data_IF_077675942929
#
_entry.id   IF_077675942929
#
_cell.length_a   1.000
_cell.length_b   1.000
_cell.length_c   1.000
_cell.angle_alpha   90.00
_cell.angle_beta   90.00
_cell.angle_gamma   90.00
#
_symmetry.space_group_name_H-M   'P 1'
#
loop_
_entity.id
_entity.type
_entity.pdbx_description
1 polymer ?
#
# COMPACT_ATOMS: atom_id res chain seq x y z
N UNK A 1 5.71 22.84 34.89
CA UNK A 1 4.83 23.66 34.41
C UNK A 1 4.02 23.06 33.65
N UNK A 2 2.83 23.55 33.94
CA UNK A 2 1.67 22.45 32.98
C UNK A 2 1.80 23.44 31.95
N UNK A 3 1.89 22.80 30.45
CA UNK A 3 2.03 23.45 29.29
C UNK A 3 0.67 23.44 28.45
N UNK A 4 0.31 24.40 28.15
CA UNK A 4 -1.24 24.40 27.06
C UNK A 4 -1.22 23.56 26.31
N UNK A 5 -1.97 22.51 25.46
CA UNK A 5 -1.80 21.13 24.37
C UNK A 5 -1.39 22.54 22.92
N UNK A 6 -2.15 23.71 22.70
CA UNK A 6 -1.79 24.41 21.54
C UNK A 6 -0.77 25.11 21.78
N UNK A 7 -0.47 25.89 23.12
CA UNK A 7 0.52 26.54 22.96
C UNK A 7 1.72 25.78 22.61
N UNK A 8 2.22 24.41 22.94
CA UNK A 8 3.35 23.27 22.70
C UNK A 8 2.93 22.79 21.41
N UNK A 9 1.88 23.07 20.77
CA UNK A 9 1.97 22.91 18.95
C UNK A 9 2.48 23.72 18.30
N UNK A 10 2.25 25.01 18.79
CA UNK A 10 2.56 26.34 18.04
C UNK A 10 3.82 26.89 18.55
N UNK A 11 4.51 26.16 19.10
CA UNK A 11 5.87 26.69 19.58
C UNK A 11 6.68 25.54 18.65
N UNK A 12 6.11 24.10 18.28
CA UNK A 12 6.36 23.04 17.58
C UNK A 12 6.90 23.15 15.87
N UNK A 13 6.91 24.39 15.53
CA UNK A 13 6.68 24.67 14.10
C UNK A 13 6.08 23.44 13.33
N UNK A 14 5.45 22.97 13.58
CA UNK A 14 4.57 21.98 12.68
C UNK A 14 5.06 20.45 12.60
N UNK A 15 5.83 20.36 13.66
CA UNK A 15 6.21 19.02 13.53
C UNK A 15 7.41 18.81 12.47
N UNK A 16 7.74 17.72 12.28
CA UNK A 16 9.15 17.39 11.62
C UNK A 16 8.84 17.55 9.80
N UNK A 17 7.78 17.53 9.57
CA UNK A 17 7.37 18.03 8.23
C UNK A 17 7.19 19.61 8.35
N UNK A 18 6.09 19.93 9.25
CA UNK A 18 5.66 21.43 9.02
C UNK A 18 6.73 22.44 9.31
N UNK A 19 8.20 22.10 9.80
CA UNK A 19 9.21 22.78 9.76
C UNK A 19 9.96 23.24 8.19
N UNK A 20 9.03 22.68 7.08
CA UNK A 20 9.39 23.20 6.11
C UNK A 20 8.55 23.47 4.99
N UNK A 21 7.32 23.93 6.19
CA UNK A 21 6.32 24.69 5.52
C UNK A 21 6.09 26.01 4.81
N UNK A 22 7.03 27.32 5.02
CA UNK A 22 7.09 28.31 4.48
C UNK A 22 7.78 28.16 3.03
N UNK A 23 8.88 26.89 2.96
CA UNK A 23 9.49 26.70 1.96
C UNK A 23 8.93 25.62 0.79
N UNK A 24 8.11 25.31 1.07
CA UNK A 24 7.52 23.55 1.09
C UNK A 24 6.16 24.01 0.37
N UNK A 25 5.37 24.56 0.80
CA UNK A 25 3.99 24.58 0.67
C UNK A 25 3.65 24.68 -0.94
N UNK A 26 3.03 24.03 -1.95
CA UNK A 26 2.51 24.79 -3.07
C UNK A 26 3.59 23.83 -3.66
N UNK A 27 4.70 23.83 -3.47
CA UNK A 27 5.35 23.24 -4.32
C UNK A 27 6.21 22.15 -3.86
N UNK A 28 6.74 21.43 -2.70
CA UNK A 28 7.06 20.26 -2.41
C UNK A 28 6.06 19.08 -1.38
N UNK A 29 5.23 20.10 -0.87
CA UNK A 29 4.38 19.89 0.08
C UNK A 29 2.97 20.44 -0.80
N UNK A 30 1.99 19.45 -0.66
CA UNK A 30 0.69 20.03 -1.34
C UNK A 30 0.85 20.79 -2.43
N UNK A 31 1.29 19.82 -3.73
CA UNK A 31 1.48 20.09 -5.06
C UNK A 31 0.32 20.19 -5.69
N UNK A 32 -0.09 21.36 -6.65
CA UNK A 32 -1.35 21.34 -7.46
C UNK A 32 -0.93 20.79 -8.62
N UNK A 33 -0.91 19.51 -9.19
CA UNK A 33 -1.20 19.07 -10.42
C UNK A 33 -2.84 18.93 -11.29
N UNK A 34 -2.82 19.64 -12.13
CA UNK A 34 -4.08 19.85 -12.82
C UNK A 34 -3.50 19.47 -14.31
N UNK A 35 -4.94 18.94 -15.22
CA UNK A 35 -5.58 18.09 -16.07
C UNK A 35 -5.52 17.13 -15.75
N UNK A 36 -5.47 16.26 -16.80
CA UNK A 36 -6.05 14.81 -17.01
C UNK A 36 -4.81 13.96 -16.11
N UNK A 37 -5.41 13.05 -15.03
CA UNK A 37 -4.42 12.13 -14.91
C UNK A 37 -3.93 11.29 -15.73
N UNK A 38 -2.39 11.57 -16.51
CA UNK A 38 -1.55 11.22 -16.74
C UNK A 38 0.28 11.60 -17.19
N UNK A 39 0.47 10.94 -17.81
CA UNK A 39 2.37 11.32 -18.33
C UNK A 39 2.28 12.82 -18.02
N UNK A 40 1.75 13.45 -18.71
CA UNK A 40 1.76 14.63 -19.12
C UNK A 40 0.81 15.77 -18.19
N UNK A 41 1.00 16.56 -17.58
CA UNK A 41 -0.24 17.50 -16.44
C UNK A 41 0.34 18.70 -16.60
N UNK A 42 -0.08 19.57 -15.73
CA UNK A 42 0.49 21.14 -15.30
C UNK A 42 0.66 21.07 -14.20
N UNK A 43 1.92 21.59 -14.12
CA UNK A 43 2.37 22.09 -12.73
C UNK A 43 2.69 23.55 -12.46
N UNK A 44 2.16 24.63 -11.87
CA UNK A 44 2.15 25.92 -11.65
C UNK A 44 2.19 26.73 -13.47
N UNK A 45 1.01 26.22 -14.16
CA UNK A 45 0.50 26.54 -15.41
C UNK A 45 1.47 25.90 -16.26
N UNK A 46 2.62 25.07 -16.31
CA UNK A 46 3.72 24.37 -17.07
C UNK A 46 3.24 23.17 -17.25
N UNK A 47 2.99 22.85 -18.44
CA UNK A 47 3.03 20.86 -19.02
C UNK A 47 4.23 20.45 -18.37
N UNK A 48 4.12 19.40 -17.80
CA UNK A 48 5.40 18.90 -17.44
C UNK A 48 5.33 17.29 -16.93
N UNK A 49 6.39 15.85 -17.69
CA UNK A 49 6.39 14.75 -17.47
C UNK A 49 6.33 14.70 -16.13
N UNK A 50 4.89 14.13 -15.60
CA UNK A 50 4.51 13.83 -14.28
C UNK A 50 5.47 12.05 -14.02
N UNK A 51 5.99 12.00 -13.36
CA UNK A 51 6.60 10.78 -12.49
C UNK A 51 6.40 10.61 -11.26
N UNK A 52 5.40 11.10 -10.10
CA UNK A 52 4.58 10.62 -9.07
C UNK A 52 3.47 10.53 -8.84
N UNK A 53 2.71 9.68 -9.32
CA UNK A 53 1.26 9.32 -9.87
C UNK A 53 1.49 7.81 -10.04
N UNK A 54 0.45 7.48 -8.44
CA UNK A 54 0.71 5.58 -8.46
C UNK A 54 -0.59 5.15 -9.20
N UNK A 55 -0.58 5.42 -10.87
CA UNK A 55 -1.47 5.02 -11.79
C UNK A 55 -0.60 4.16 -12.48
N UNK A 56 -0.13 2.77 -11.51
CA UNK A 56 0.78 2.10 -12.65
C UNK A 56 0.27 1.46 -14.00
N UNK A 57 -1.16 0.83 -13.78
CA UNK A 57 -1.51 0.25 -15.13
C UNK A 57 -1.95 1.63 -16.24
N UNK A 58 -2.42 2.60 -15.71
CA UNK A 58 -3.00 4.21 -16.53
C UNK A 58 -4.37 3.62 -16.48
N UNK A 59 -5.25 3.07 -15.83
CA UNK A 59 -6.15 2.63 -15.41
C UNK A 59 -7.21 4.07 -15.17
N UNK A 60 -6.67 4.94 -14.29
CA UNK A 60 -7.34 6.37 -13.95
C UNK A 60 -7.95 6.87 -15.07
N UNK A 61 -7.55 6.83 -16.40
CA UNK A 61 -7.76 7.22 -17.89
C UNK A 61 -8.57 6.32 -18.41
N UNK A 62 -8.50 5.14 -18.09
CA UNK A 62 -9.03 3.88 -19.44
C UNK A 62 -10.48 4.58 -20.09
N UNK A 63 -10.85 4.53 -21.24
CA UNK A 63 -12.09 4.65 -21.27
C UNK A 63 -12.81 4.07 -21.44
N UNK A 64 -13.29 2.86 -21.16
CA UNK A 64 -14.26 1.94 -20.66
C UNK A 64 -14.63 2.07 -19.19
N UNK A 65 -13.40 2.09 -18.17
CA UNK A 65 -13.16 2.15 -16.69
C UNK A 65 -13.72 3.86 -16.51
N UNK A 66 -13.80 5.09 -17.52
CA UNK A 66 -14.25 5.80 -17.44
C UNK A 66 -15.70 5.95 -17.67
N UNK A 67 -15.97 5.06 -18.77
CA UNK A 67 -17.54 5.32 -18.65
C UNK A 67 -18.32 4.24 -18.04
N UNK A 68 -17.44 3.20 -17.23
CA UNK A 68 -18.19 2.04 -16.32
C UNK A 68 -18.65 3.39 -14.87
N UNK A 69 -17.50 3.95 -14.50
CA UNK A 69 -17.45 4.77 -13.29
C UNK A 69 -18.86 6.21 -13.55
N UNK A 70 -18.99 6.57 -14.47
CA UNK A 70 -19.73 7.53 -14.79
C UNK A 70 -21.29 6.92 -15.15
N UNK A 71 -21.22 5.85 -15.94
CA UNK A 71 -22.92 4.81 -15.71
C UNK A 71 -23.13 4.80 -14.18
N UNK A 72 -22.25 3.89 -13.43
CA UNK A 72 -22.53 3.62 -11.95
C UNK A 72 -22.65 4.62 -11.28
N UNK A 73 -22.28 5.88 -11.63
CA UNK A 73 -22.87 7.22 -10.89
C UNK A 73 -23.96 7.64 -10.95
N UNK A 74 -24.23 7.42 -12.23
CA UNK A 74 -25.71 8.42 -12.71
C UNK A 74 -26.61 7.23 -12.29
N UNK A 75 -26.55 5.97 -12.55
CA UNK A 75 -27.62 4.58 -11.58
C UNK A 75 -27.32 4.75 -10.24
N UNK A 76 -26.53 5.08 -9.39
CA UNK A 76 -26.53 4.92 -7.75
C UNK A 76 -26.42 6.41 -7.12
N UNK A 77 -25.64 7.39 -7.69
CA UNK A 77 -25.68 8.51 -6.84
C UNK A 77 -24.54 7.82 -6.18
N UNK A 78 -23.80 9.14 -5.56
CA UNK A 78 -22.28 8.88 -4.86
C UNK A 78 -22.49 8.55 -3.47
N UNK A 79 -24.37 8.59 -2.85
CA UNK A 79 -24.69 8.09 -1.74
C UNK A 79 -24.74 6.62 -1.17
N UNK A 80 -25.09 6.33 -2.13
CA UNK A 80 -25.44 4.58 -1.87
C UNK A 80 -24.96 3.50 -2.00
N UNK A 81 -24.56 2.98 -0.84
CA UNK A 81 -25.74 2.38 0.08
C UNK A 81 -24.96 3.72 1.09
N UNK A 82 -26.38 3.85 2.04
CA UNK A 82 -26.16 4.71 3.16
C UNK A 82 -26.05 3.57 4.88
N UNK A 83 -25.18 3.38 4.54
CA UNK A 83 -24.71 2.72 6.34
C UNK A 83 -23.53 2.06 6.37
N UNK A 84 -22.95 1.50 7.42
CA UNK A 84 -21.94 0.29 7.70
C UNK A 84 -22.21 -0.52 7.10
N UNK A 85 -20.89 -1.73 6.54
CA UNK A 85 -21.01 -3.13 6.11
C UNK A 85 -22.41 -3.60 6.79
N UNK A 86 -22.45 -3.63 8.32
CA UNK A 86 -22.48 -4.71 9.24
C UNK A 86 -24.18 -4.15 9.17
N UNK A 87 -24.70 -2.93 8.90
CA UNK A 87 -26.19 -2.29 8.95
C UNK A 87 -26.52 -2.40 7.69
N UNK A 88 -26.70 -1.27 7.00
CA UNK A 88 -27.50 -1.07 5.72
C UNK A 88 -26.61 -0.96 4.67
N UNK A 89 -25.37 -0.93 4.66
CA UNK A 89 -24.23 -0.79 3.89
C UNK A 89 -23.85 -1.78 2.60
N UNK A 90 -24.31 -3.09 3.16
CA UNK A 90 -24.34 -4.60 2.42
C UNK A 90 -24.75 -4.14 1.35
N UNK A 91 -24.45 -4.65 -0.08
CA UNK A 91 -25.10 -5.13 -1.37
C UNK A 91 -24.60 -6.15 -1.99
N UNK A 92 -25.37 -7.02 -2.62
CA UNK A 92 -25.01 -7.95 -3.58
C UNK A 92 -23.31 -7.91 -4.20
N UNK A 93 -23.28 -6.23 -4.44
CA UNK A 93 -22.14 -5.92 -5.67
C UNK A 93 -20.88 -5.95 -4.71
N UNK A 94 -21.23 -5.97 -3.49
CA UNK A 94 -19.83 -5.50 -2.74
C UNK A 94 -19.57 -7.27 -2.70
N UNK A 95 -20.71 -8.33 -2.31
CA UNK A 95 -20.31 -9.53 -2.25
C UNK A 95 -19.18 -10.35 -3.32
N UNK A 96 -20.15 -9.96 -4.32
CA UNK A 96 -19.75 -9.81 -5.64
C UNK A 96 -17.67 -9.67 -6.18
N UNK A 97 -17.66 -8.22 -5.84
CA UNK A 97 -16.28 -7.85 -5.61
C UNK A 97 -15.68 -8.84 -4.87
N UNK A 98 -16.00 -8.66 -3.41
CA UNK A 98 -15.11 -9.35 -2.18
C UNK A 98 -14.95 -11.06 -2.87
N UNK A 99 -15.94 -11.85 -3.35
CA UNK A 99 -15.68 -13.06 -4.29
C UNK A 99 -14.85 -12.81 -5.48
N UNK A 100 -14.83 -12.35 -6.11
CA UNK A 100 -13.71 -12.03 -7.23
C UNK A 100 -12.48 -12.03 -6.93
N UNK A 101 -12.29 -11.03 -6.06
CA UNK A 101 -10.95 -10.44 -5.29
C UNK A 101 -10.47 -11.72 -4.52
N UNK A 102 -11.10 -12.56 -3.71
CA UNK A 102 -10.48 -13.59 -3.20
C UNK A 102 -10.31 -15.02 -4.25
N UNK A 103 -11.13 -15.05 -5.45
CA UNK A 103 -10.65 -15.85 -6.59
C UNK A 103 -9.41 -15.56 -7.40
N UNK A 104 -9.17 -14.16 -7.20
CA UNK A 104 -7.98 -13.94 -7.71
C UNK A 104 -6.99 -14.10 -7.18
N UNK A 105 -7.01 -13.47 -6.04
CA UNK A 105 -5.46 -13.93 -5.22
C UNK A 105 -5.76 -15.15 -4.62
N UNK A 106 -6.47 -16.05 -4.95
CA UNK A 106 -6.69 -17.82 -4.58
C UNK A 106 -6.46 -17.86 -2.97
N UNK A 107 -7.50 -17.16 -2.49
CA UNK A 107 -8.09 -16.91 -1.61
C UNK A 107 -9.25 -17.63 -1.33
N UNK A 108 -9.95 -18.26 0.14
CA UNK A 108 -11.48 -18.54 0.49
C UNK A 108 -12.12 -17.39 0.15
N UNK A 109 -11.91 -16.30 0.67
CA UNK A 109 -12.59 -14.95 0.86
C UNK A 109 -11.85 -13.82 1.03
N UNK A 110 -12.55 -12.63 0.79
CA UNK A 110 -12.19 -11.29 0.90
C UNK A 110 -13.26 -10.45 1.52
N UNK A 111 -12.44 -9.46 2.02
CA UNK A 111 -13.60 -8.32 2.87
C UNK A 111 -12.69 -7.16 2.57
N UNK A 112 -13.57 -6.51 1.81
CA UNK A 112 -13.00 -4.60 1.32
C UNK A 112 -13.15 -3.83 2.13
N UNK A 113 -12.64 -2.65 2.37
CA UNK A 113 -12.02 -1.72 3.09
C UNK A 113 -12.64 0.08 2.57
N UNK A 114 -12.66 0.62 2.53
CA UNK A 114 -12.82 1.74 2.74
C UNK A 114 -11.82 2.80 2.00
N UNK A 115 -10.44 2.43 2.93
CA UNK A 115 -9.11 2.80 2.72
C UNK A 115 -7.89 2.13 3.54
N UNK A 116 -6.77 1.95 2.14
CA UNK A 116 -6.10 0.84 2.56
C UNK A 116 -5.57 1.16 3.88
N UNK A 117 -5.29 2.23 4.38
CA UNK A 117 -4.50 2.72 5.81
C UNK A 117 -5.20 2.20 6.97
N UNK A 118 -6.70 2.53 7.32
CA UNK A 118 -7.79 2.70 7.95
C UNK A 118 -8.22 0.90 7.99
N UNK A 119 -8.14 -0.06 6.78
CA UNK A 119 -8.10 -1.18 6.48
C UNK A 119 -7.32 -2.25 7.32
N UNK A 120 -6.07 -1.75 6.93
CA UNK A 120 -4.29 -2.45 7.67
C UNK A 120 -5.09 -2.44 9.06
N UNK A 121 -4.61 -0.98 9.29
CA UNK A 121 -4.80 -0.51 10.90
C UNK A 121 -5.58 -1.52 11.69
N UNK A 122 -7.12 -1.74 10.99
CA UNK A 122 -8.46 -2.07 11.91
C UNK A 122 -7.98 -3.35 11.94
N UNK A 123 -7.55 -4.22 10.67
CA UNK A 123 -6.67 -5.55 10.17
C UNK A 123 -5.62 -6.07 11.63
N UNK A 124 -5.05 -5.58 11.56
CA UNK A 124 -3.82 -5.96 12.77
C UNK A 124 -4.54 -5.79 13.97
N UNK A 125 -5.22 -5.05 14.19
CA UNK A 125 -6.14 -4.17 15.95
C UNK A 125 -7.36 -5.55 15.84
N UNK A 126 -7.66 -6.05 14.88
CA UNK A 126 -8.80 -7.04 15.22
C UNK A 126 -8.28 -8.50 14.91
N UNK A 127 -7.04 -8.89 14.99
CA UNK A 127 -6.64 -10.21 14.71
C UNK A 127 -5.64 -10.39 15.91
N UNK A 128 -5.43 -9.79 16.47
CA UNK A 128 -4.02 -10.08 17.29
C UNK A 128 -4.51 -9.60 18.83
N UNK A 129 -4.91 -10.20 20.15
CA UNK A 129 -4.52 -10.25 21.05
C UNK A 129 -3.61 -10.05 22.33
N UNK A 130 -3.87 -9.96 23.61
CA UNK A 130 -2.34 -9.58 24.57
C UNK A 130 -1.49 -10.47 24.66
N UNK A 131 -1.72 -11.60 24.47
CA UNK A 131 -0.98 -13.13 24.08
C UNK A 131 -0.42 -13.57 23.07
N UNK A 132 -0.83 -12.82 21.64
CA UNK A 132 0.04 -12.60 20.85
C UNK A 132 1.21 -11.97 20.94
N UNK A 133 2.12 -12.11 20.40
CA UNK A 133 3.39 -11.75 19.59
C UNK A 133 3.53 -11.26 17.87
N UNK A 134 3.72 -9.96 17.84
CA UNK A 134 3.80 -9.60 16.44
C UNK A 134 5.19 -9.70 16.07
N UNK A 135 6.00 -9.78 14.52
CA UNK A 135 7.06 -10.02 14.93
C UNK A 135 6.92 -8.76 12.97
N UNK A 136 7.77 -8.14 12.83
CA UNK A 136 7.78 -7.12 11.71
C UNK A 136 9.00 -6.50 11.24
N UNK A 137 8.92 -5.89 9.72
CA UNK A 137 9.94 -5.51 9.62
C UNK A 137 10.29 -4.17 9.49
N UNK A 138 11.94 -3.34 9.64
CA UNK A 138 12.13 -2.09 10.49
C UNK A 138 11.46 -0.85 9.34
N UNK A 139 11.19 -1.72 7.70
CA UNK A 139 10.88 -0.38 7.00
C UNK A 139 9.05 -0.57 6.46
N UNK A 140 8.49 -1.30 7.39
CA UNK A 140 7.07 -1.48 7.29
C UNK A 140 6.26 -0.09 6.50
N UNK A 141 5.55 -0.12 5.98
CA UNK A 141 4.58 1.37 5.73
C UNK A 141 3.87 1.84 7.58
N UNK A 142 3.87 2.85 6.92
CA UNK A 142 3.10 3.83 8.50
C UNK A 142 1.64 3.24 8.90
N UNK A 143 0.92 2.74 8.48
CA UNK A 143 -0.52 2.15 8.21
C UNK A 143 -0.19 0.67 8.94
N UNK A 144 1.14 -0.13 8.68
CA UNK A 144 1.17 -1.24 9.21
C UNK A 144 1.73 -0.76 10.72
N UNK A 145 2.73 -0.07 11.15
CA UNK A 145 3.55 0.57 12.08
C UNK A 145 1.85 1.16 12.94
N UNK A 146 1.36 1.45 12.81
CA UNK A 146 -0.01 1.95 13.72
C UNK A 146 -0.71 1.07 13.83
N UNK A 147 -1.09 0.12 13.43
CA UNK A 147 -1.72 -1.01 13.60
C UNK A 147 -0.84 -1.98 14.68
N UNK A 148 0.31 -1.62 14.62
CA UNK A 148 1.20 -2.78 15.38
C UNK A 148 1.26 -1.76 16.70
N UNK A 149 1.43 -0.57 16.90
CA UNK A 149 1.35 0.38 18.15
C UNK A 149 -0.20 0.28 18.96
N UNK A 150 -1.10 -0.22 18.23
CA UNK A 150 -2.33 -0.97 18.92
C UNK A 150 -2.49 -1.94 19.54
N UNK A 151 -1.59 -2.97 18.88
CA UNK A 151 -1.42 -4.20 20.05
C UNK A 151 -0.66 -4.17 21.48
N UNK A 152 -1.46 -4.24 22.34
CA UNK A 152 -0.61 -4.64 23.64
C UNK A 152 0.24 -5.54 24.51
N UNK A 153 0.08 -6.38 23.41
CA UNK A 153 1.40 -7.42 23.77
C UNK A 153 2.95 -7.65 23.15
N UNK A 154 3.38 -8.01 22.98
CA UNK A 154 4.61 -8.07 22.44
C UNK A 154 5.19 -7.77 21.00
N UNK A 155 5.74 -6.88 20.58
CA UNK A 155 6.07 -6.80 19.43
C UNK A 155 7.69 -6.55 18.75
N UNK A 156 8.06 -7.84 18.09
CA UNK A 156 9.70 -7.77 17.86
C UNK A 156 9.96 -6.69 16.19
N UNK A 157 11.06 -6.14 16.26
CA UNK A 157 11.54 -5.77 14.79
C UNK A 157 12.64 -6.57 14.68
N UNK A 158 12.45 -7.40 13.62
CA UNK A 158 13.70 -7.03 12.78
C UNK A 158 14.15 -6.33 11.47
N UNK A 159 15.46 -6.48 11.13
CA UNK A 159 16.38 -5.79 10.63
C UNK A 159 15.91 -5.75 9.17
N UNK A 160 15.39 -4.52 8.06
CA UNK A 160 14.72 -4.28 6.91
C UNK A 160 15.44 -5.89 5.61
N UNK A 161 14.26 -6.43 5.57
CA UNK A 161 15.03 -7.75 4.48
C UNK A 161 16.10 -8.15 4.97
N UNK A 162 16.35 -8.54 6.35
CA UNK A 162 17.63 -9.31 6.82
C UNK A 162 17.07 -11.18 7.55
N UNK A 163 16.69 -12.12 6.53
CA UNK A 163 16.48 -13.34 7.36
C UNK A 163 16.96 -13.42 8.16
N UNK A 164 17.96 -13.50 8.91
CA UNK A 164 18.90 -13.81 9.85
C UNK A 164 18.40 -13.44 11.12
N UNK A 165 18.03 -11.99 10.87
CA UNK A 165 17.83 -11.49 12.07
C UNK A 165 16.28 -11.68 12.43
N UNK A 166 15.43 -11.17 10.92
CA UNK A 166 14.24 -12.10 11.00
C UNK A 166 13.73 -13.41 11.97
N UNK A 167 14.57 -14.70 11.38
CA UNK A 167 14.66 -15.65 11.98
C UNK A 167 14.60 -15.75 13.59
N UNK A 168 15.82 -14.93 14.50
CA UNK A 168 16.07 -14.83 14.88
C UNK A 168 15.47 -13.99 16.24
N UNK A 169 14.61 -13.29 15.62
CA UNK A 169 13.25 -12.33 16.78
C UNK A 169 12.00 -13.14 16.57
N UNK A 170 12.10 -13.98 15.74
CA UNK A 170 10.86 -14.97 15.26
C UNK A 170 11.03 -16.28 16.16
N UNK A 171 11.92 -16.72 16.48
CA UNK A 171 12.60 -18.07 17.28
C UNK A 171 11.92 -17.38 19.05
N UNK A 172 12.72 -15.83 19.41
CA UNK A 172 12.55 -15.22 20.71
C UNK A 172 10.46 -15.41 21.03
N UNK A 173 9.99 -14.76 19.88
CA UNK A 173 8.94 -14.57 19.57
C UNK A 173 7.64 -15.62 19.53
N UNK A 174 8.28 -16.81 18.93
CA UNK A 174 7.38 -18.27 19.19
C UNK A 174 7.60 -18.83 20.53
N UNK A 175 9.15 -18.50 21.13
CA UNK A 175 8.64 -19.26 22.48
C UNK A 175 8.23 -17.99 23.74
N UNK A 176 8.13 -16.75 23.51
CA UNK A 176 7.29 -16.26 24.01
C UNK A 176 5.79 -16.37 24.20
N UNK A 177 5.08 -16.49 22.82
CA UNK A 177 4.21 -16.85 22.34
C UNK A 177 3.45 -18.20 23.13
N UNK A 178 4.23 -19.12 22.85
CA UNK A 178 3.85 -20.39 23.66
C UNK A 178 4.04 -20.79 25.16
N UNK A 179 4.55 -19.90 25.74
CA UNK A 179 4.54 -19.51 26.88
C UNK A 179 3.73 -18.65 27.80
N UNK A 180 2.79 -17.82 26.97
CA UNK A 180 1.31 -16.71 26.98
C UNK A 180 0.34 -17.41 26.83
N UNK A 181 0.35 -18.79 25.61
CA UNK A 181 -0.72 -19.38 25.04
C UNK A 181 -1.07 -18.41 24.11
N UNK A 182 -0.53 -17.73 23.26
CA UNK A 182 -0.97 -16.98 21.94
C UNK A 182 -0.35 -17.23 21.26
N UNK A 183 -0.45 -16.74 19.94
CA UNK A 183 0.25 -16.72 18.43
C UNK A 183 1.33 -15.87 17.87
N UNK A 184 1.88 -16.06 16.95
CA UNK A 184 2.94 -15.32 16.21
C UNK A 184 2.23 -14.98 14.92
N UNK A 185 2.10 -13.60 15.15
CA UNK A 185 2.12 -12.59 13.33
C UNK A 185 3.33 -12.45 12.97
N UNK A 186 4.04 -12.24 11.20
CA UNK A 186 5.08 -11.85 11.06
C UNK A 186 4.31 -11.34 9.66
N UNK A 187 4.65 -9.53 9.96
CA UNK A 187 3.87 -8.79 9.19
C UNK A 187 5.33 -8.03 8.42
N UNK A 188 4.58 -8.05 6.87
CA UNK A 188 6.34 -7.49 6.24
C UNK A 188 5.36 -6.63 4.71
N UNK A 189 5.96 -5.71 4.06
CA UNK A 189 5.42 -5.68 2.88
C UNK A 189 6.02 -6.36 1.41
N UNK A 190 4.90 -6.92 0.84
CA UNK A 190 5.61 -7.34 -0.87
C UNK A 190 6.16 -6.41 -1.52
N UNK A 191 5.96 -4.97 -1.53
CA UNK A 191 6.49 -3.84 -2.12
C UNK A 191 7.02 -3.08 -1.30
N UNK A 192 8.43 -2.84 -0.83
CA UNK A 192 8.01 -1.45 -0.07
C UNK A 192 8.51 0.23 -1.17
N UNK A 193 7.40 0.87 -0.79
CA UNK A 193 7.14 1.84 -1.35
C UNK A 193 8.13 2.79 -2.10
N UNK A 194 9.08 2.99 -0.96
CA UNK A 194 9.92 3.54 -0.64
C UNK A 194 11.37 3.65 -1.57
N UNK A 195 11.28 2.59 -1.65
CA UNK A 195 12.58 2.18 -1.88
C UNK A 195 12.46 1.04 -3.70
N UNK A 196 11.35 0.38 -3.64
CA UNK A 196 11.00 -0.56 -4.56
C UNK A 196 11.68 -1.68 -4.52
N UNK A 197 11.44 -2.19 -3.15
CA UNK A 197 12.27 -3.70 -3.28
C UNK A 197 11.60 -4.42 -2.52
N UNK A 198 11.38 -5.58 -3.06
CA UNK A 198 10.83 -6.33 -2.80
C UNK A 198 10.78 -7.09 -1.07
N UNK A 199 10.31 -7.55 -0.69
CA UNK A 199 10.08 -8.45 0.60
C UNK A 199 10.71 -9.80 0.45
N UNK A 200 11.45 -10.21 1.27
CA UNK A 200 11.88 -11.39 1.31
C UNK A 200 10.87 -12.84 1.38
N UNK A 201 9.72 -12.71 0.60
CA UNK A 201 8.59 -13.48 0.94
C UNK A 201 9.15 -14.68 0.98
N UNK A 202 9.80 -15.12 0.07
CA UNK A 202 10.14 -17.17 -0.40
C UNK A 202 11.45 -17.72 1.10
N UNK A 203 11.68 -16.36 1.39
CA UNK A 203 12.76 -16.72 2.76
C UNK A 203 11.84 -17.04 3.53
N UNK A 204 11.04 -15.90 4.04
CA UNK A 204 10.09 -16.05 5.30
C UNK A 204 9.55 -16.84 5.21
N UNK A 205 8.62 -17.38 4.14
CA UNK A 205 7.90 -18.88 4.11
C UNK A 205 8.75 -19.95 4.69
N UNK A 206 10.02 -19.74 4.16
CA UNK A 206 10.77 -21.50 4.21
C UNK A 206 10.82 -21.56 5.68
N UNK A 207 10.56 -20.51 6.77
CA UNK A 207 10.77 -20.57 8.15
C UNK A 207 9.33 -21.22 8.50
N UNK A 208 8.67 -20.99 8.31
CA UNK A 208 7.55 -22.24 8.54
C UNK A 208 7.68 -23.60 8.23
N UNK A 209 8.51 -24.36 8.01
CA UNK A 209 9.20 -25.43 8.15
C UNK A 209 9.65 -25.82 9.56
N UNK A 210 10.11 -24.83 10.43
CA UNK A 210 10.73 -24.81 11.83
C UNK A 210 10.22 -23.96 12.53
N UNK A 211 9.56 -23.34 12.35
CA UNK A 211 8.53 -22.24 12.98
C UNK A 211 6.67 -22.25 13.04
N UNK A 212 6.40 -22.08 14.06
CA UNK A 212 4.61 -22.10 13.70
C UNK A 212 4.08 -20.57 13.94
N UNK A 213 4.18 -19.51 12.73
CA UNK A 213 3.56 -18.39 12.77
C UNK A 213 2.51 -18.20 11.47
N UNK A 214 1.88 -16.87 11.53
CA UNK A 214 1.10 -16.86 10.12
C UNK A 214 1.67 -15.51 9.57
N UNK A 215 1.82 -15.61 8.67
CA UNK A 215 2.39 -14.36 7.66
C UNK A 215 1.32 -13.42 7.15
N UNK A 216 1.26 -12.03 7.27
CA UNK A 216 0.31 -11.02 6.78
C UNK A 216 1.32 -10.14 5.77
N UNK A 217 0.74 -10.05 4.96
CA UNK A 217 1.36 -9.13 3.70
C UNK A 217 0.72 -7.78 3.51
N UNK A 218 1.60 -6.64 3.55
CA UNK A 218 0.54 -5.17 2.79
C UNK A 218 1.51 -5.22 1.04
N UNK A 219 0.43 -5.73 0.09
CA UNK A 219 1.04 -5.74 -0.99
C UNK A 219 0.07 -4.83 -2.06
N UNK A 220 -0.06 -3.72 -0.98
CA UNK A 220 -0.59 -2.36 -2.27
C UNK A 220 0.41 -2.30 -3.76
N UNK A 221 1.46 -2.20 -3.24
CA UNK A 221 2.18 -2.00 -4.68
C UNK A 221 2.88 -3.14 -5.39
N UNK A 222 2.28 -4.22 -5.21
CA UNK A 222 2.47 -5.62 -5.69
C UNK A 222 1.02 -5.96 -6.70
N UNK A 223 0.17 -5.78 -5.64
CA UNK A 223 -1.48 -5.83 -6.29
C UNK A 223 -1.47 -5.49 -7.69
N UNK A 224 -1.90 -6.18 -8.74
CA UNK A 224 -1.85 -6.02 -9.96
C UNK A 224 -0.97 -6.07 -10.77
N UNK A 225 0.28 -5.87 -10.27
CA UNK A 225 1.77 -5.20 -11.08
C UNK A 225 2.49 -6.33 -11.03
N UNK A 226 2.84 -7.20 -9.98
CA UNK A 226 4.11 -7.94 -9.87
C UNK A 226 3.06 -9.62 -9.99
N UNK A 227 4.18 -10.57 -10.05
CA UNK A 227 3.52 -11.90 -10.76
C UNK A 227 3.44 -12.08 -12.13
N UNK A 228 2.94 -13.24 -12.68
CA UNK A 228 2.53 -13.46 -13.84
C UNK A 228 0.97 -13.04 -14.34
N UNK A 229 0.06 -13.28 -13.54
CA UNK A 229 -1.38 -12.49 -13.62
C UNK A 229 -1.69 -11.48 -12.59
N UNK A 230 -0.37 -10.83 -12.23
CA UNK A 230 -0.92 -9.52 -11.36
C UNK A 230 -0.97 -9.98 -9.60
N UNK A 231 -0.94 -11.10 -9.27
CA UNK A 231 -1.57 -11.11 -8.25
C UNK A 231 -0.57 -11.40 -7.09
N UNK A 232 0.25 -10.26 -7.24
CA UNK A 232 1.63 -9.30 -6.92
C UNK A 232 2.55 -10.20 -6.78
N UNK A 233 2.88 -9.89 -4.76
CA UNK A 233 4.44 -10.50 -4.38
C UNK A 233 4.46 -11.90 -4.30
N UNK A 234 3.59 -12.41 -3.42
CA UNK A 234 3.24 -13.78 -3.53
C UNK A 234 3.30 -14.60 -4.04
N UNK A 235 2.43 -14.57 -5.74
CA UNK A 235 2.53 -15.15 -6.72
C UNK A 235 4.08 -15.01 -7.33
N UNK A 236 4.72 -13.63 -7.26
CA UNK A 236 6.05 -13.68 -8.06
C UNK A 236 7.27 -14.68 -7.43
N UNK A 237 7.12 -15.22 -6.21
CA UNK A 237 7.90 -15.82 -5.20
C UNK A 237 7.35 -17.33 -5.39
N UNK A 238 6.05 -17.55 -5.68
CA UNK A 238 5.88 -19.07 -5.68
C UNK A 238 5.21 -19.11 -4.37
N UNK A 239 4.36 -18.24 -3.56
CA UNK A 239 4.53 -18.25 -2.09
C UNK A 239 3.36 -18.12 -1.79
N UNK A 240 2.23 -18.12 -2.17
CA UNK A 240 0.83 -17.28 -2.29
C UNK A 240 -0.05 -18.50 -1.68
N UNK A 241 0.13 -19.71 -0.87
CA UNK A 241 -0.30 -20.93 0.34
C UNK A 241 -0.04 -20.59 1.55
N UNK A 242 1.58 -20.01 1.33
CA UNK A 242 2.05 -19.97 3.16
C UNK A 242 1.88 -18.35 3.50
N UNK A 243 1.25 -17.53 2.26
CA UNK A 243 0.94 -16.21 2.51
C UNK A 243 -0.41 -16.36 3.52
N UNK A 244 -0.98 -15.81 4.82
CA UNK A 244 -2.11 -15.94 5.78
C UNK A 244 -3.33 -15.21 5.19
N UNK A 245 -2.70 -13.88 5.34
CA UNK A 245 -3.15 -12.90 5.15
C UNK A 245 -2.58 -11.92 3.72
N UNK A 246 -3.32 -11.53 2.98
CA UNK A 246 -3.40 -10.70 1.97
C UNK A 246 -3.90 -9.49 2.50
N UNK A 247 -3.22 -8.63 2.01
CA UNK A 247 -3.47 -6.97 2.02
C UNK A 247 -3.36 -6.26 0.61
N UNK A 248 -4.61 -6.01 -0.45
CA UNK A 248 -4.55 -5.05 -1.71
C UNK A 248 -4.52 -3.79 -1.29
N UNK A 249 -4.14 -3.20 -1.96
CA UNK A 249 -4.77 -1.64 -2.06
C UNK A 249 -5.40 -1.23 -3.23
N UNK A 250 -6.50 -0.26 -3.72
CA UNK A 250 -7.26 0.09 -4.91
C UNK A 250 -6.70 1.23 -5.52
N UNK A 251 -5.63 2.08 -4.65
CA UNK A 251 -4.93 3.40 -5.11
C UNK A 251 -4.20 3.36 -5.74
N UNK A 252 -3.36 2.13 -5.91
CA UNK A 252 -2.32 2.04 -6.94
C UNK A 252 -2.60 1.51 -8.62
N UNK A 253 -2.46 0.12 -8.81
CA UNK A 253 -2.85 0.12 -10.32
C UNK A 253 -4.53 -0.30 -10.67
N UNK A 254 -5.22 -0.21 -9.64
CA UNK A 254 -6.66 0.27 -9.77
C UNK A 254 -6.95 1.68 -9.75
N UNK A 255 -5.58 2.48 -9.37
CA UNK A 255 -6.44 4.29 -9.67
C UNK A 255 -7.53 4.72 -8.78
N UNK A 256 -8.25 3.84 -7.86
CA UNK A 256 -9.29 4.01 -6.93
C UNK A 256 -9.15 4.00 -6.12
N UNK A 257 -10.04 4.73 -5.01
CA UNK A 257 -9.98 4.14 -3.51
C UNK A 257 -11.09 3.47 -3.22
N UNK A 258 -9.74 2.67 -1.98
CA UNK A 258 -10.48 1.26 -0.99
C UNK A 258 -9.09 0.19 -0.68
N UNK A 259 -9.82 -0.70 -0.36
CA UNK A 259 -8.39 -1.89 -0.67
C UNK A 259 -9.61 -3.09 0.05
N UNK A 260 -8.71 -4.17 0.45
CA UNK A 260 -9.35 -5.29 0.55
C UNK A 260 -8.19 -6.20 1.38
N UNK A 261 -8.92 -7.39 2.36
CA UNK A 261 -7.89 -8.20 2.93
C UNK A 261 -8.56 -9.63 2.33
N UNK A 262 -7.84 -10.55 2.17
CA UNK A 262 -8.12 -12.16 1.62
C UNK A 262 -7.44 -13.17 2.87
N UNK A 263 -7.88 -14.10 2.93
CA UNK A 263 -7.37 -15.11 3.83
C UNK A 263 -8.64 -16.32 3.69
N UNK A 264 -8.02 -17.21 4.99
CA UNK A 264 -8.84 -18.31 4.80
C UNK A 264 -10.35 -17.57 5.03
N UNK A 265 -12.05 -18.35 5.28
CA UNK A 265 -13.17 -17.60 5.04
C UNK A 265 -13.25 -17.15 6.37
N UNK A 266 -13.38 -18.72 7.36
CA UNK A 266 -13.67 -18.17 8.77
C UNK A 266 -12.31 -17.07 9.65
N UNK A 267 -11.45 -16.78 8.99
CA UNK A 267 -10.47 -15.39 9.21
C UNK A 267 -11.56 -13.86 8.73
N UNK A 268 -11.88 -14.28 7.27
CA UNK A 268 -12.47 -13.12 6.93
C UNK A 268 -13.42 -13.13 7.61
N UNK A 269 -14.85 -14.20 8.21
CA UNK A 269 -16.05 -14.28 8.93
C UNK A 269 -15.80 -13.43 10.23
N UNK A 270 -14.90 -13.55 10.55
CA UNK A 270 -14.26 -13.23 11.79
C UNK A 270 -13.84 -11.57 12.13
N UNK A 271 -13.11 -11.05 10.93
CA UNK A 271 -12.63 -9.68 10.35
C UNK A 271 -14.03 -8.95 10.40
N UNK A 272 -15.40 -9.37 9.81
CA UNK A 272 -16.32 -9.01 9.46
C UNK A 272 -17.14 -8.22 10.67
N UNK A 273 -17.11 -9.20 11.48
CA UNK A 273 -17.81 -8.92 12.81
C UNK A 273 -16.82 -7.68 14.15
N UNK A 274 -15.31 -7.85 13.62
CA UNK A 274 -14.16 -7.11 14.64
C UNK A 274 -13.43 -6.14 13.97
N UNK A 275 -13.81 -6.02 12.44
CA UNK A 275 -13.27 -4.57 12.07
C UNK A 275 -13.91 -3.29 12.28
N UNK A 276 -12.84 -2.42 13.43
CA UNK A 276 -13.97 -1.52 13.70
C UNK A 276 -14.12 -0.09 12.76
N UNK A 277 -13.15 -0.28 11.55
CA UNK A 277 -12.99 0.45 10.41
C UNK A 277 -14.12 0.21 9.77
N UNK A 278 -14.70 -0.65 9.86
CA UNK A 278 -16.01 -1.30 8.41
C UNK A 278 -17.64 -1.55 9.18
N UNK A 279 -17.58 -1.56 10.40
CA UNK A 279 -17.74 -1.43 11.19
C UNK A 279 -18.79 -0.09 11.74
N UNK A 280 -17.88 0.89 11.87
CA UNK A 280 -18.42 2.23 12.79
C UNK A 280 -18.22 3.28 11.37
N UNK A 281 -18.06 2.78 10.37
CA UNK A 281 -17.90 3.66 8.88
C UNK A 281 -18.95 3.31 8.36
N UNK A 282 -19.64 4.46 7.20
CA UNK A 282 -20.19 4.11 5.99
C UNK A 282 -19.58 3.26 5.19
N UNK A 283 -19.93 2.16 3.74
CA UNK A 283 -19.56 1.38 3.29
C UNK A 283 -19.10 2.23 2.33
N UNK A 284 -18.60 1.37 1.27
CA UNK A 284 -18.13 1.87 -0.10
C UNK A 284 -19.37 2.51 -1.32
N UNK A 285 -19.79 3.59 -1.30
CA UNK A 285 -19.97 4.17 -2.71
C UNK A 285 -20.35 3.37 -3.98
N UNK A 286 -21.42 2.67 -4.71
CA UNK A 286 -21.65 1.99 -5.66
C UNK A 286 -20.50 2.18 -6.72
N UNK A 287 -20.73 3.34 -7.18
CA UNK A 287 -19.78 3.54 -7.93
C UNK A 287 -18.35 3.29 -7.97
N UNK A 288 -17.65 3.40 -6.76
CA UNK A 288 -16.68 2.86 -6.37
C UNK A 288 -16.83 1.34 -6.42
N UNK A 289 -17.55 0.71 -6.01
CA UNK A 289 -17.82 -0.74 -6.47
C UNK A 289 -17.75 -1.63 -7.74
N UNK A 290 -18.92 -1.16 -8.42
CA UNK A 290 -18.63 -1.01 -9.96
C UNK A 290 -17.52 -0.65 -10.50
N UNK A 291 -16.88 0.24 -10.45
CA UNK A 291 -15.42 0.88 -10.90
C UNK A 291 -14.28 -0.29 -10.48
N UNK A 292 -14.52 -1.23 -9.61
CA UNK A 292 -13.64 -1.93 -9.00
C UNK A 292 -13.47 -3.44 -10.13
N UNK A 293 -15.25 -3.62 -10.09
CA UNK A 293 -15.50 -4.96 -10.72
C UNK A 293 -14.91 -4.59 -11.97
N UNK A 294 -14.98 -3.78 -13.05
CA UNK A 294 -14.65 -3.44 -14.01
C UNK A 294 -13.19 -3.73 -14.29
N UNK A 295 -12.22 -2.56 -13.02
CA UNK A 295 -11.07 -2.56 -12.94
C UNK A 295 -10.21 -4.13 -13.10
N UNK A 296 -10.61 -5.19 -11.90
CA UNK A 296 -10.93 -6.15 -11.81
C UNK A 296 -11.01 -6.98 -13.40
N UNK A 297 -11.72 -6.94 -13.81
CA UNK A 297 -12.38 -7.38 -15.21
C UNK A 297 -11.04 -7.19 -16.37
N UNK A 298 -10.51 -6.07 -16.31
CA UNK A 298 -8.91 -5.60 -17.24
C UNK A 298 -7.83 -6.22 -16.96
N UNK A 299 -7.65 -6.36 -14.84
CA UNK A 299 -6.43 -6.49 -14.20
C UNK A 299 -6.75 -8.37 -15.09
N UNK A 300 -7.41 -8.99 -14.89
CA UNK A 300 -7.61 -10.17 -15.19
C UNK A 300 -7.84 -10.86 -16.16
N UNK A 301 -7.04 -10.06 -17.47
CA UNK A 301 -7.96 -10.25 -18.67
C UNK A 301 -6.53 -10.22 -19.71
N UNK A 302 -6.46 -10.35 -21.16
CA UNK A 302 -5.41 -10.72 -21.78
C UNK A 302 -4.57 -8.84 -21.95
N UNK A 303 -5.96 -7.74 -21.71
CA UNK A 303 -5.30 -6.23 -22.03
C UNK A 303 -4.88 -6.05 -20.86
N UNK A 304 -4.80 -6.82 -19.07
CA UNK A 304 -4.35 -6.20 -18.38
C UNK A 304 -2.65 -6.67 -18.07
N UNK A 305 -2.63 -8.19 -18.96
CA UNK A 305 -1.38 -8.50 -19.24
C UNK A 305 -0.94 -7.52 -20.40
N UNK A 306 -1.32 -7.14 -21.27
CA UNK A 306 -0.65 -6.23 -21.94
C UNK A 306 0.22 -4.88 -21.48
N UNK A 307 -1.46 -4.71 -20.42
CA UNK A 307 -0.64 -3.31 -19.72
C UNK A 307 0.86 -3.59 -18.43
N UNK A 308 0.28 -4.59 -17.92
CA UNK A 308 1.85 -5.04 -17.19
C UNK A 308 3.05 -5.14 -17.90
N UNK A 309 2.94 -5.78 -18.88
CA UNK A 309 4.18 -5.58 -20.19
C UNK A 309 4.68 -4.62 -20.17
N UNK A 310 3.51 -3.46 -20.47
CA UNK A 310 4.21 -2.68 -21.26
C UNK A 310 4.54 -1.31 -19.56
N UNK A 311 4.06 -1.78 -18.52
CA UNK A 311 4.88 -1.31 -17.59
C UNK A 311 5.97 -1.67 -17.33
N UNK A 312 6.29 -3.09 -17.27
CA UNK A 312 7.76 -3.91 -16.64
C UNK A 312 8.73 -3.19 -18.04
N UNK A 313 8.71 -3.55 -19.00
CA UNK A 313 8.92 -2.84 -20.68
C UNK A 313 9.35 -1.35 -20.16
N UNK A 314 8.75 -0.30 -19.82
CA UNK A 314 9.22 1.19 -18.97
C UNK A 314 10.32 1.27 -18.03
N UNK A 315 9.30 0.36 -16.85
CA UNK A 315 10.21 0.31 -15.77
C UNK A 315 11.87 -0.21 -15.42
N UNK A 316 12.26 -1.49 -16.60
CA UNK A 316 13.67 -1.93 -17.12
C UNK A 316 13.83 -1.13 -17.68
N UNK A 317 13.50 -0.32 -19.15
CA UNK A 317 14.26 0.99 -19.46
C UNK A 317 14.67 2.10 -18.52
N UNK A 318 13.76 2.66 -17.72
CA UNK A 318 14.30 3.58 -16.80
C UNK A 318 15.35 2.85 -15.67
N UNK A 319 15.34 1.96 -15.48
CA UNK A 319 16.31 1.47 -14.44
C UNK A 319 17.22 0.95 -14.60
N UNK A 320 17.70 0.88 -15.91
CA UNK A 320 18.63 0.13 -16.88
C UNK A 320 19.43 1.61 -17.04
N UNK A 321 18.87 3.00 -17.54
CA UNK A 321 19.39 3.93 -17.98
C UNK A 321 20.11 4.76 -16.86
N UNK A 322 19.28 4.22 -15.94
CA UNK A 322 19.60 4.85 -14.64
C UNK A 322 21.22 4.39 -13.89
N UNK A 323 21.40 3.09 -14.43
CA UNK A 323 22.51 2.50 -14.03
C UNK A 323 23.47 2.70 -14.82
N UNK A 324 23.16 2.74 -16.39
CA UNK A 324 24.36 3.06 -16.87
C UNK A 324 24.86 4.63 -16.82
N UNK A 325 24.10 4.99 -16.18
CA UNK A 325 24.22 7.18 -15.86
C UNK A 325 25.01 6.58 -14.70
N UNK A 326 25.12 5.62 -13.77
CA UNK A 326 25.88 5.85 -12.36
C UNK A 326 25.03 6.61 -11.43
N UNK A 327 23.66 6.17 -11.66
CA UNK A 327 22.59 6.98 -10.70
C UNK A 327 22.68 5.73 -9.51
N UNK A 328 22.42 6.04 -8.18
CA UNK A 328 21.80 4.89 -7.29
C UNK A 328 20.26 5.07 -7.03
N UNK A 329 19.91 3.99 -7.56
CA UNK A 329 18.52 3.39 -7.41
C UNK A 329 18.41 2.26 -6.16
N UNK A 330 19.02 2.20 -4.95
CA UNK A 330 18.98 1.37 -4.37
C UNK A 330 18.95 -0.24 -4.77
N UNK A 331 18.00 -0.86 -3.96
CA UNK A 331 17.65 -2.10 -4.64
C UNK A 331 16.48 -2.39 -4.99
N UNK A 332 16.15 -1.37 -6.48
CA UNK A 332 14.75 -1.29 -6.59
C UNK A 332 14.27 -2.33 -7.70
N UNK A 333 13.70 -3.07 -7.77
CA UNK A 333 13.29 -4.27 -8.10
C UNK A 333 11.52 -4.10 -8.43
N UNK A 334 10.89 -3.67 -7.83
CA UNK A 334 9.61 -3.12 -8.37
C UNK A 334 9.44 -2.25 -9.52
N UNK A 335 8.75 -1.81 -9.94
CA UNK A 335 7.94 -0.40 -10.66
C UNK A 335 8.26 0.79 -10.15
N UNK A 336 8.37 0.48 -8.75
CA UNK A 336 8.91 2.23 -7.84
C UNK A 336 9.88 2.26 -8.16
N UNK A 337 10.76 3.50 -8.68
CA UNK A 337 12.15 3.51 -8.70
C UNK A 337 12.68 5.04 -8.26
N UNK A 338 13.29 4.60 -7.09
CA UNK A 338 13.58 5.86 -6.91
C UNK A 338 15.35 6.35 -7.08
N UNK A 339 15.71 7.75 -7.00
CA UNK A 339 16.90 8.01 -6.97
C UNK A 339 17.31 8.90 -5.65
N UNK A 340 18.20 7.69 -5.29
CA UNK A 340 19.19 8.40 -3.91
C UNK A 340 19.86 9.33 -4.29
N UNK A 341 19.92 10.49 -3.31
CA UNK A 341 20.80 11.54 -3.44
C UNK A 341 20.98 11.24 -2.04
N UNK A 342 22.62 11.14 -1.64
CA UNK A 342 23.96 11.39 -0.47
C UNK A 342 23.78 12.81 -0.16
N UNK A 343 23.59 13.33 -0.73
CA UNK A 343 23.89 15.07 -0.86
C UNK A 343 22.89 15.38 0.37
N UNK A 344 22.50 15.53 0.82
CA UNK A 344 21.27 15.76 2.10
C UNK A 344 20.06 16.42 1.21
N UNK A 345 19.54 17.15 2.04
CA UNK A 345 18.11 17.38 2.05
C UNK A 345 17.80 18.51 0.83
N UNK A 346 19.16 19.45 0.97
CA UNK A 346 18.78 20.58 -0.08
C UNK A 346 19.51 20.22 -1.11
N UNK A 347 19.91 18.69 -1.33
CA UNK A 347 20.64 18.58 -3.08
C UNK A 347 19.27 17.94 -3.44
N UNK A 348 18.29 16.75 -2.82
CA UNK A 348 17.44 16.70 -3.19
C UNK A 348 16.48 17.75 -4.03
N UNK A 349 15.97 18.75 -2.83
CA UNK A 349 15.47 19.86 -3.20
C UNK A 349 15.44 20.98 -4.66
N UNK A 350 16.75 21.00 -4.58
CA UNK A 350 17.65 21.87 -5.78
C UNK A 350 17.50 20.57 -6.82
N UNK A 351 17.90 19.64 -6.81
CA UNK A 351 17.81 18.45 -8.50
C UNK A 351 16.49 18.80 -8.34
N UNK A 352 15.03 18.63 -7.93
CA UNK A 352 13.84 18.41 -7.85
C UNK A 352 13.23 20.16 -8.44
N UNK A 353 13.87 20.96 -8.12
CA UNK A 353 13.53 22.31 -8.52
C UNK A 353 14.23 22.78 -10.56
N UNK A 354 15.46 22.17 -10.45
CA UNK A 354 16.10 21.98 -11.76
C UNK A 354 15.30 21.10 -13.03
N UNK A 355 14.47 19.71 -12.04
CA UNK A 355 13.90 18.81 -13.35
C UNK A 355 12.78 19.39 -13.54
N UNK A 356 12.23 20.30 -12.25
CA UNK A 356 10.41 20.95 -12.34
C UNK A 356 10.58 22.19 -13.68
N UNK A 357 11.45 23.24 -13.28
CA UNK A 357 11.94 24.56 -13.90
C UNK A 357 12.67 24.20 -15.18
N UNK A 358 13.91 23.49 -15.16
CA UNK A 358 14.57 23.75 -16.38
C UNK A 358 14.32 22.95 -17.37
N UNK A 359 13.49 21.43 -17.14
CA UNK A 359 13.72 20.29 -18.03
C UNK A 359 12.01 19.75 -17.70
N UNK A 360 11.47 20.97 -17.48
CA UNK A 360 9.70 19.77 -16.94
C UNK A 360 9.27 18.99 -16.66
N UNK A 361 10.12 17.94 -15.63
CA UNK A 361 9.93 16.87 -15.33
C UNK A 361 9.04 16.85 -13.72
N UNK A 362 7.95 16.25 -13.43
CA UNK A 362 7.79 16.38 -11.80
C UNK A 362 8.27 15.18 -11.54
N UNK A 363 9.00 14.85 -9.99
CA UNK A 363 8.90 14.05 -9.71
C UNK A 363 8.58 14.53 -7.93
N UNK A 364 8.54 13.71 -6.97
CA UNK A 364 8.43 13.87 -6.07
C UNK A 364 9.32 13.55 -4.88
N UNK A 365 9.67 14.25 -3.94
CA UNK A 365 10.86 14.51 -2.95
C UNK A 365 10.74 13.64 -1.61
N UNK A 366 11.23 12.54 -1.36
CA UNK A 366 10.84 12.39 -0.24
C UNK A 366 11.99 12.04 0.46
N UNK A 367 11.73 12.48 2.01
CA UNK A 367 12.90 13.16 3.48
C UNK A 367 12.26 12.41 4.00
N UNK A 368 12.60 12.77 5.40
CA UNK A 368 12.54 12.22 6.81
C UNK A 368 11.16 13.02 7.27
N UNK A 369 10.21 12.47 8.08
CA UNK A 369 10.30 10.77 8.33
C UNK A 369 9.26 10.00 7.63
N UNK A 370 9.64 10.49 6.69
CA UNK A 370 8.66 9.55 5.41
C UNK A 370 9.60 8.35 5.01
N UNK A 371 11.24 8.31 5.18
CA UNK A 371 12.47 8.01 4.86
C UNK A 371 13.52 7.69 6.47
N UNK A 372 13.93 6.96 6.40
CA UNK A 372 14.85 7.25 7.91
C UNK A 372 15.88 8.26 7.13
N UNK A 373 16.46 8.96 8.25
CA UNK A 373 17.48 9.54 7.94
C UNK A 373 18.54 9.56 7.43
#
# INVERSE_FOLDING_TARGET
MFTDIFDRIRKSAGGPIGQYREKAEGYFAFPRLEGELGPNMKFNGQDVLCWSLNNYLGLANHPEIRKADAEAAAKWGLAYPMGSRMMTGQTHLHEELERRLAAFEKKEAAFEFNFGYQGIVSTIDSLVCRHDVIVYDAEDHACLLDGIRLHVGSKYKFRHNDIKDCERVLAKACEEAEKKGGGVLLITEGVFGMTGALGILDQIAALKKKYKFRIMIDDAHGFGVMGEHGRGTSEHFGVMDEVDIYIGAYAKSMAIIGGFVAADKDIIDYLKYNMRSQIYAKSLPMPIVEGCLKRLDIIDSPEGDALRAQLWKVTRRLQEGFRELGFDIGPAEACVTPVLVKAGVNSAANIAVALREEYHIFCSVVIYPVIPP
#
